data_IF_482457177780
#
_entry.id   IF_482457177780
#
_cell.length_a   1.000
_cell.length_b   1.000
_cell.length_c   1.000
_cell.angle_alpha   90.00
_cell.angle_beta   90.00
_cell.angle_gamma   90.00
#
_symmetry.space_group_name_H-M   'P 1'
#
loop_
_entity.id
_entity.type
_entity.pdbx_description
1 polymer ?
#
# COMPACT_ATOMS: atom_id res chain seq x y z
N UNK A 1 -13.22 -26.90 2.00
CA UNK A 1 -13.97 -26.24 1.88
C UNK A 1 -14.51 -26.17 4.05
N UNK A 2 -14.99 -24.80 3.88
CA UNK A 2 -14.47 -24.43 4.97
C UNK A 2 -16.43 -23.74 5.43
N UNK A 3 -17.18 -24.21 5.19
CA UNK A 3 -18.44 -23.55 5.05
C UNK A 3 -19.29 -24.00 6.24
N UNK A 4 -19.10 -24.31 7.11
CA UNK A 4 -19.75 -24.75 8.67
C UNK A 4 -19.42 -23.50 10.07
N UNK A 5 -18.84 -22.66 9.88
CA UNK A 5 -18.78 -21.71 10.98
C UNK A 5 -18.58 -20.72 10.26
N UNK A 6 -18.91 -19.33 10.46
CA UNK A 6 -18.16 -18.09 9.83
C UNK A 6 -17.14 -17.64 10.46
N UNK A 7 -16.18 -18.21 11.38
CA UNK A 7 -15.11 -18.25 12.11
C UNK A 7 -13.69 -18.39 11.65
N UNK A 8 -13.93 -18.73 10.12
CA UNK A 8 -12.83 -19.18 9.28
C UNK A 8 -11.42 -20.13 10.12
N UNK A 9 -10.37 -19.43 9.98
CA UNK A 9 -9.03 -20.54 10.93
C UNK A 9 -8.78 -19.71 12.47
N UNK A 10 -9.72 -18.94 13.16
CA UNK A 10 -9.78 -18.00 13.83
C UNK A 10 -10.39 -18.48 15.46
N UNK A 11 -9.66 -18.70 16.86
CA UNK A 11 -10.37 -20.03 17.58
C UNK A 11 -10.96 -18.83 18.46
N UNK A 12 -11.37 -17.61 18.50
CA UNK A 12 -11.65 -16.63 19.32
C UNK A 12 -13.00 -15.95 18.81
N UNK A 13 -13.65 -15.20 19.25
CA UNK A 13 -15.12 -13.80 18.90
C UNK A 13 -14.45 -12.34 18.85
N UNK A 14 -14.17 -12.30 17.58
CA UNK A 14 -14.37 -10.68 17.27
C UNK A 14 -15.59 -10.32 17.05
N UNK A 15 -16.41 -9.04 17.85
CA UNK A 15 -17.63 -8.88 17.93
C UNK A 15 -16.75 -7.80 18.01
N UNK A 16 -17.96 -6.37 17.44
CA UNK A 16 -17.88 -4.90 17.29
C UNK A 16 -19.43 -4.07 16.47
N UNK A 17 -20.09 -3.85 17.46
CA UNK A 17 -20.87 -2.84 17.07
C UNK A 17 -20.43 -1.85 16.17
N UNK A 18 -21.41 -1.76 14.98
CA UNK A 18 -21.36 -0.96 14.41
C UNK A 18 -21.42 0.34 14.29
N UNK A 19 -22.27 0.86 15.55
CA UNK A 19 -22.31 2.04 15.75
C UNK A 19 -20.93 2.74 16.61
N UNK A 20 -20.24 1.96 17.01
CA UNK A 20 -19.33 1.95 17.82
C UNK A 20 -17.92 2.40 17.06
N UNK A 21 -18.27 1.65 15.77
CA UNK A 21 -17.11 1.48 15.08
C UNK A 21 -17.02 3.19 13.63
N UNK A 22 -18.64 2.87 13.33
CA UNK A 22 -18.68 4.31 12.76
C UNK A 22 -18.14 5.37 13.75
N UNK A 23 -18.36 5.60 15.12
CA UNK A 23 -17.94 7.07 15.85
C UNK A 23 -15.95 6.52 16.11
N UNK A 24 -15.31 5.58 16.30
CA UNK A 24 -14.00 5.53 15.94
C UNK A 24 -13.78 5.93 15.00
N UNK A 25 -13.72 5.17 13.40
CA UNK A 25 -13.65 5.72 12.47
C UNK A 25 -13.69 7.20 12.07
N UNK A 26 -14.37 7.67 12.30
CA UNK A 26 -14.81 9.23 12.10
C UNK A 26 -13.78 9.75 13.02
N UNK A 27 -13.88 9.62 14.25
CA UNK A 27 -12.92 9.92 14.90
C UNK A 27 -11.41 10.31 14.42
N UNK A 28 -10.81 8.60 14.10
CA UNK A 28 -9.71 8.79 13.03
C UNK A 28 -9.58 9.89 12.22
N UNK A 29 -10.35 9.39 11.01
CA UNK A 29 -10.49 10.23 9.87
C UNK A 29 -10.36 11.90 10.06
N UNK A 30 -11.10 12.35 11.43
CA UNK A 30 -11.24 13.69 11.85
C UNK A 30 -9.43 13.78 11.88
N UNK A 31 -9.19 13.23 12.84
CA UNK A 31 -7.62 12.95 13.44
C UNK A 31 -6.79 13.32 12.13
N UNK A 32 -6.68 12.07 11.18
CA UNK A 32 -5.88 12.33 10.01
C UNK A 32 -5.99 13.90 9.04
N UNK A 33 -7.42 14.14 8.92
CA UNK A 33 -7.48 15.18 8.39
C UNK A 33 -7.03 16.68 9.08
N UNK A 34 -7.15 16.29 9.98
CA UNK A 34 -6.70 18.13 10.94
C UNK A 34 -5.18 17.90 10.75
N UNK A 35 -4.25 16.49 11.06
CA UNK A 35 -3.04 16.58 11.08
C UNK A 35 -2.43 16.89 9.79
N UNK A 36 -3.18 16.46 8.51
CA UNK A 36 -2.74 17.25 7.50
C UNK A 36 -3.17 18.43 7.27
N UNK A 37 -3.81 19.05 7.99
CA UNK A 37 -3.95 20.14 7.49
C UNK A 37 -3.09 20.85 8.39
N UNK A 38 -2.49 20.82 9.17
CA UNK A 38 -1.50 21.37 10.14
C UNK A 38 0.07 21.61 10.28
N UNK A 39 -0.11 19.59 9.99
CA UNK A 39 1.37 19.81 9.38
C UNK A 39 1.12 19.43 7.99
N UNK A 40 1.16 19.33 6.79
CA UNK A 40 0.98 19.55 5.50
C UNK A 40 2.54 18.56 5.04
N UNK A 41 3.35 19.53 5.28
CA UNK A 41 4.87 18.56 5.02
C UNK A 41 5.27 17.40 5.70
N UNK A 42 4.63 17.29 6.95
CA UNK A 42 5.02 16.49 7.59
C UNK A 42 4.40 14.89 7.18
N UNK A 43 3.15 15.42 6.86
CA UNK A 43 2.08 14.37 6.46
C UNK A 43 2.64 13.95 4.87
N UNK A 44 3.10 14.66 4.47
CA UNK A 44 3.45 14.38 3.06
C UNK A 44 5.27 13.41 3.25
N UNK A 45 5.93 14.02 4.01
CA UNK A 45 6.77 13.51 4.14
C UNK A 45 6.45 11.76 4.49
N UNK A 46 5.91 11.51 5.48
CA UNK A 46 5.35 10.23 5.80
C UNK A 46 4.81 9.13 5.01
N UNK A 47 3.54 9.86 4.37
CA UNK A 47 3.24 9.38 3.07
C UNK A 47 3.49 8.85 1.72
N UNK A 48 4.86 10.38 1.71
CA UNK A 48 5.98 9.88 0.56
C UNK A 48 7.03 9.14 0.93
N UNK A 49 7.11 9.42 2.34
CA UNK A 49 8.62 8.58 3.01
C UNK A 49 7.95 7.42 2.99
N UNK A 50 6.56 6.31 3.06
CA UNK A 50 6.65 5.30 3.08
C UNK A 50 6.66 4.75 1.37
N UNK A 51 6.55 5.70 0.54
CA UNK A 51 6.31 5.26 -0.95
C UNK A 51 7.77 5.70 -1.29
N UNK A 52 9.12 5.77 -0.64
CA UNK A 52 10.26 5.45 -0.98
C UNK A 52 10.86 6.11 -2.18
N UNK A 53 12.27 7.03 -1.40
CA UNK A 53 13.29 7.73 -2.61
C UNK A 53 13.98 6.29 -2.86
N UNK A 54 14.04 5.42 -2.20
CA UNK A 54 14.79 3.65 -2.54
C UNK A 54 14.19 3.40 -3.41
N UNK A 55 12.90 3.24 -3.79
CA UNK A 55 11.59 2.46 -4.85
C UNK A 55 12.03 3.41 -6.42
N UNK A 56 12.05 4.84 -5.91
CA UNK A 56 11.99 5.44 -7.09
C UNK A 56 13.77 5.19 -7.78
N UNK A 57 14.86 5.25 -6.82
CA UNK A 57 16.11 4.62 -7.57
C UNK A 57 16.13 3.43 -7.90
N UNK A 58 15.62 2.34 -7.67
CA UNK A 58 15.15 0.94 -8.52
C UNK A 58 14.73 1.42 -9.24
N UNK A 59 13.40 2.00 -9.12
CA UNK A 59 12.34 2.52 -10.73
C UNK A 59 12.94 2.71 -11.54
N UNK A 60 14.18 3.90 -11.57
CA UNK A 60 14.68 4.57 -12.88
C UNK A 60 16.19 3.64 -13.13
N UNK A 61 16.39 2.54 -12.15
CA UNK A 61 17.32 1.64 -12.85
C UNK A 61 16.88 0.06 -13.34
N UNK A 62 15.47 0.06 -13.03
CA UNK A 62 14.67 -0.78 -14.04
C UNK A 62 14.31 -0.28 -15.30
N UNK A 63 14.17 1.21 -15.84
CA UNK A 63 13.86 1.55 -16.38
C UNK A 63 14.83 2.13 -17.19
N UNK A 64 16.46 2.05 -16.88
CA UNK A 64 17.21 2.02 -17.59
C UNK A 64 17.69 0.84 -18.47
N UNK A 65 17.73 -0.70 -17.29
CA UNK A 65 17.77 -2.00 -17.42
C UNK A 65 16.60 -2.31 -19.10
N UNK A 66 14.97 -1.61 -18.88
CA UNK A 66 14.08 -1.93 -19.67
C UNK A 66 14.93 -0.96 -20.91
N UNK A 67 15.46 -0.01 -20.90
CA UNK A 67 16.04 0.45 -22.23
C UNK A 67 16.90 -0.02 -22.97
N UNK A 68 17.51 -0.72 -22.38
CA UNK A 68 19.21 -1.22 -22.49
C UNK A 68 18.81 -2.70 -23.57
N UNK A 69 17.49 -3.53 -22.88
CA UNK A 69 16.72 -4.74 -23.34
C UNK A 69 16.06 -4.15 -24.67
N UNK A 70 15.27 -3.14 -24.92
CA UNK A 70 14.99 -3.08 -25.65
C UNK A 70 15.93 -2.79 -27.01
N UNK A 71 16.95 -1.66 -26.55
CA UNK A 71 17.97 -1.44 -27.89
C UNK A 71 18.57 -2.82 -28.15
N UNK A 72 18.47 -3.71 -27.30
CA UNK A 72 19.60 -5.07 -27.97
C UNK A 72 18.47 -5.92 -28.82
N UNK A 73 17.62 -5.91 -28.29
CA UNK A 73 16.38 -6.29 -29.11
C UNK A 73 16.13 -5.95 -30.39
N UNK A 74 15.69 -4.34 -31.06
CA UNK A 74 16.32 -3.99 -32.00
C UNK A 74 17.40 -4.22 -32.74
N UNK A 75 18.49 -4.10 -31.96
CA UNK A 75 20.30 -4.69 -32.32
C UNK A 75 19.56 -6.12 -32.89
N UNK A 76 19.29 -7.04 -32.44
CA UNK A 76 18.91 -8.40 -32.73
C UNK A 76 17.94 -8.58 -34.63
N UNK A 77 16.79 -7.29 -34.68
CA UNK A 77 16.34 -7.45 -35.57
C UNK A 77 16.65 -7.03 -36.73
N UNK A 78 17.62 -6.23 -36.64
CA UNK A 78 19.24 -5.43 -37.78
C UNK A 78 19.88 -6.55 -38.00
N UNK A 79 20.09 -7.16 -37.16
CA UNK A 79 21.22 -8.23 -37.23
C UNK A 79 20.27 -9.46 -37.94
N UNK A 80 19.07 -9.66 -37.83
CA UNK A 80 17.85 -10.63 -38.47
C UNK A 80 18.23 -10.55 -40.24
N UNK A 81 17.44 -9.43 -40.46
CA UNK A 81 17.58 -8.18 -41.50
C UNK A 81 18.78 -8.71 -42.28
N UNK A 82 20.16 -8.64 -41.78
CA UNK A 82 21.50 -8.42 -42.74
C UNK A 82 21.66 -9.75 -42.79
N UNK A 83 21.36 -10.64 -42.38
CA UNK A 83 21.87 -12.21 -42.28
C UNK A 83 21.21 -12.98 -43.28
N UNK A 84 19.46 -12.33 -43.06
CA UNK A 84 18.67 -13.05 -44.30
C UNK A 84 18.95 -12.32 -45.55
N UNK A 85 19.86 -11.08 -45.97
CA UNK A 85 20.11 -10.65 -47.11
C UNK A 85 21.89 -11.07 -47.54
N UNK A 86 22.48 -11.56 -46.29
CA UNK A 86 23.62 -12.42 -47.20
C UNK A 86 23.26 -13.87 -47.18
N UNK A 87 22.41 -14.40 -46.60
CA UNK A 87 22.07 -15.95 -47.11
C UNK A 87 21.25 -15.64 -48.51
N UNK A 88 20.43 -14.43 -48.84
CA UNK A 88 19.85 -14.78 -50.17
C UNK A 88 21.12 -14.45 -51.49
N UNK A 89 22.10 -13.22 -50.96
CA UNK A 89 22.58 -12.88 -52.02
C UNK A 89 24.38 -14.42 -52.17
N UNK A 90 23.62 -15.22 -50.93
CA UNK A 90 24.78 -16.49 -51.21
C UNK A 90 26.07 -16.67 -50.43
N UNK A 91 26.11 -15.52 -49.75
CA UNK A 91 27.61 -14.92 -49.18
C UNK A 91 27.31 -16.11 -47.90
N UNK A 92 26.57 -16.42 -47.54
CA UNK A 92 25.90 -16.82 -45.96
C UNK A 92 25.58 -18.51 -46.50
N UNK A 93 25.78 -19.83 -45.83
CA UNK A 93 25.36 -21.14 -46.68
C UNK A 93 24.14 -20.85 -45.45
N UNK A 94 23.25 -21.46 -45.97
CA UNK A 94 21.73 -22.14 -45.22
C UNK A 94 21.94 -22.97 -43.98
N UNK A 95 22.88 -23.47 -44.14
CA UNK A 95 23.50 -24.34 -42.87
C UNK A 95 24.26 -23.65 -41.65
N UNK A 96 24.53 -22.44 -41.75
CA UNK A 96 25.22 -21.18 -40.89
C UNK A 96 24.17 -20.34 -40.66
N UNK A 97 22.90 -19.96 -41.64
CA UNK A 97 22.31 -19.58 -41.29
C UNK A 97 20.78 -19.89 -40.05
N UNK A 98 20.89 -21.28 -40.77
CA UNK A 98 19.75 -21.68 -39.46
C UNK A 98 20.54 -22.20 -38.08
N UNK A 99 21.66 -22.00 -37.84
CA UNK A 99 22.15 -22.31 -36.73
C UNK A 99 22.74 -20.28 -36.26
N UNK A 100 22.88 -19.52 -37.03
CA UNK A 100 22.81 -17.96 -36.05
C UNK A 100 21.35 -17.54 -36.03
N UNK A 101 20.51 -17.91 -36.53
CA UNK A 101 19.47 -17.70 -36.72
C UNK A 101 18.37 -18.00 -35.38
N UNK A 102 18.46 -19.34 -35.26
CA UNK A 102 18.46 -20.08 -34.24
C UNK A 102 19.00 -19.34 -32.60
N UNK A 103 19.73 -19.14 -32.62
CA UNK A 103 20.66 -18.11 -31.68
C UNK A 103 20.17 -17.14 -30.92
N UNK A 104 19.98 -16.35 -32.61
CA UNK A 104 19.14 -14.80 -32.30
C UNK A 104 18.03 -15.13 -31.64
N UNK A 105 17.00 -15.57 -32.30
CA UNK A 105 15.48 -16.17 -31.93
C UNK A 105 15.24 -16.68 -30.30
N UNK A 106 16.22 -17.49 -29.74
CA UNK A 106 16.07 -18.06 -28.60
C UNK A 106 16.99 -16.66 -27.58
N UNK A 107 17.61 -15.85 -28.13
CA UNK A 107 18.45 -14.64 -27.03
C UNK A 107 17.07 -13.26 -27.40
N UNK A 108 16.08 -13.59 -28.40
CA UNK A 108 14.67 -12.22 -28.30
C UNK A 108 13.99 -12.80 -27.54
N UNK A 109 13.64 -13.94 -27.56
CA UNK A 109 12.60 -15.00 -26.60
C UNK A 109 13.18 -14.48 -24.74
N UNK A 110 14.81 -14.33 -24.57
CA UNK A 110 14.63 -14.30 -23.23
C UNK A 110 14.31 -12.90 -22.68
N UNK A 111 15.18 -12.37 -23.68
CA UNK A 111 14.99 -10.63 -23.42
C UNK A 111 13.15 -10.53 -23.25
N UNK A 112 12.41 -11.08 -24.71
CA UNK A 112 10.85 -10.67 -24.61
C UNK A 112 10.50 -11.02 -23.44
N UNK A 113 10.81 -12.20 -22.62
CA UNK A 113 10.14 -12.49 -20.90
C UNK A 113 10.82 -11.57 -20.06
N UNK A 114 11.86 -11.12 -19.90
CA UNK A 114 12.99 -9.92 -19.34
C UNK A 114 12.01 -8.70 -19.52
N UNK A 115 11.91 -8.50 -20.62
CA UNK A 115 10.81 -6.81 -21.02
C UNK A 115 9.77 -6.92 -20.14
N UNK A 116 8.81 -7.93 -20.81
CA UNK A 116 7.43 -8.63 -20.01
C UNK A 116 7.48 -8.50 -18.39
N UNK A 117 8.38 -8.97 -17.61
CA UNK A 117 8.69 -8.98 -16.29
C UNK A 117 8.85 -7.57 -15.97
N UNK A 118 9.69 -7.07 -16.22
CA UNK A 118 10.00 -5.45 -15.77
C UNK A 118 8.87 -4.50 -15.95
N UNK A 119 8.38 -4.49 -17.04
CA UNK A 119 7.54 -3.84 -17.23
C UNK A 119 6.15 -4.12 -16.34
N UNK A 120 5.95 -5.54 -16.08
CA UNK A 120 4.88 -5.90 -15.19
C UNK A 120 5.68 -5.23 -13.53
N UNK A 121 6.21 -5.10 -13.26
CA UNK A 121 7.41 -4.66 -12.25
C UNK A 121 6.87 -3.21 -12.17
N UNK A 122 7.41 -2.51 -13.04
CA UNK A 122 7.36 -0.94 -13.01
C UNK A 122 6.28 -0.47 -13.25
N UNK A 123 5.14 -1.15 -13.87
CA UNK A 123 3.54 -0.89 -13.55
C UNK A 123 3.14 -1.11 -12.50
N UNK A 124 3.37 -2.09 -11.72
CA UNK A 124 3.27 -1.94 -9.83
C UNK A 124 3.79 -1.70 -9.06
N UNK A 125 4.69 -0.83 -9.55
CA UNK A 125 5.35 0.89 -8.66
C UNK A 125 4.51 1.43 -9.28
N UNK A 126 3.80 1.76 -10.17
CA UNK A 126 3.84 3.45 -10.74
C UNK A 126 2.05 3.29 -10.29
N UNK A 127 1.10 2.10 -10.48
CA UNK A 127 0.01 1.92 -10.20
C UNK A 127 -0.27 2.40 -8.92
N UNK A 128 1.04 1.72 -7.68
CA UNK A 128 1.48 2.26 -6.39
C UNK A 128 1.40 3.52 -6.02
N UNK A 129 1.88 4.13 -6.89
CA UNK A 129 2.59 5.73 -6.65
C UNK A 129 0.98 6.32 -7.11
N UNK A 130 0.56 6.18 -7.63
CA UNK A 130 -0.60 6.76 -8.61
C UNK A 130 -1.77 6.95 -7.30
N UNK A 131 -1.54 5.92 -6.59
CA UNK A 131 -2.36 5.46 -5.70
C UNK A 131 -2.16 6.19 -4.82
N UNK A 132 -1.06 6.63 -4.04
CA UNK A 132 -0.35 7.53 -2.76
C UNK A 132 -1.01 9.12 -3.58
N UNK A 133 -0.82 9.48 -4.66
CA UNK A 133 -1.32 10.90 -5.00
C UNK A 133 -2.81 10.99 -4.86
N UNK A 134 -3.40 9.91 -5.65
CA UNK A 134 -4.94 9.62 -5.33
C UNK A 134 -4.87 10.23 -3.59
N UNK A 135 -4.85 9.49 -2.75
CA UNK A 135 -4.62 9.48 -1.28
C UNK A 135 -4.91 11.08 -0.69
N UNK A 136 -3.14 11.36 -1.14
CA UNK A 136 -3.21 12.80 -0.80
C UNK A 136 -4.77 13.68 -1.19
N UNK A 137 -5.02 13.48 -2.28
CA UNK A 137 -5.94 14.30 -3.07
C UNK A 137 -7.30 13.86 -2.04
N UNK A 138 -7.68 12.40 -1.40
CA UNK A 138 -8.78 12.41 -1.06
C UNK A 138 -8.82 13.02 0.28
N UNK A 139 -7.53 12.99 0.92
CA UNK A 139 -6.94 13.66 2.40
C UNK A 139 -7.67 15.03 2.44
N UNK A 140 -6.85 15.46 1.26
CA UNK A 140 -7.22 17.53 1.10
C UNK A 140 -8.96 17.40 0.79
N UNK A 141 -9.32 16.59 0.47
CA UNK A 141 -11.04 16.94 0.30
C UNK A 141 -11.62 16.82 1.25
N UNK A 142 -11.65 15.82 2.52
CA UNK A 142 -11.94 15.25 3.31
C UNK A 142 -11.56 16.65 4.21
N UNK A 143 -10.72 17.08 4.38
CA UNK A 143 -10.17 18.90 5.33
C UNK A 143 -11.71 19.25 5.32
N UNK A 144 -11.92 19.88 4.34
CA UNK A 144 -12.92 20.81 3.62
C UNK A 144 -14.50 20.21 3.94
N UNK A 145 -14.38 19.07 3.84
CA UNK A 145 -15.78 18.27 4.18
C UNK A 145 -16.28 18.15 6.02
N UNK A 146 -17.08 18.91 5.73
CA UNK A 146 -18.54 18.92 7.15
C UNK A 146 -19.19 17.27 7.44
N UNK A 147 -18.92 16.34 6.75
CA UNK A 147 -19.30 15.02 7.11
C UNK A 147 -18.54 13.97 6.35
N UNK A 148 -17.86 12.92 6.85
CA UNK A 148 -17.45 11.84 5.82
C UNK A 148 -18.90 10.70 5.65
N UNK A 149 -18.44 11.02 4.25
CA UNK A 149 -19.93 9.88 3.22
C UNK A 149 -19.11 8.34 3.28
N UNK A 150 -20.14 7.63 2.83
CA UNK A 150 -19.46 6.25 2.96
C UNK A 150 -18.48 6.09 1.77
N UNK A 151 -18.60 6.56 0.50
CA UNK A 151 -18.23 6.97 -0.68
C UNK A 151 -16.40 7.45 0.03
N UNK A 152 -16.52 8.44 0.52
CA UNK A 152 -14.57 9.04 0.97
C UNK A 152 -14.11 7.70 1.91
N UNK A 153 -15.01 7.21 2.95
CA UNK A 153 -14.55 6.17 3.59
C UNK A 153 -14.14 4.92 2.84
N UNK A 154 -14.79 4.70 2.18
CA UNK A 154 -14.40 3.28 0.97
C UNK A 154 -13.69 3.90 -0.12
N UNK A 155 -12.86 5.39 -0.46
CA UNK A 155 -11.54 5.31 -1.00
C UNK A 155 -10.35 6.15 0.21
N UNK A 156 -10.78 6.10 1.41
CA UNK A 156 -9.73 6.43 2.19
C UNK A 156 -9.52 5.06 2.98
N UNK A 157 -9.94 3.84 3.22
CA UNK A 157 -10.09 2.91 4.33
C UNK A 157 -10.06 1.72 2.95
N UNK A 158 -9.02 0.56 3.22
CA UNK A 158 -8.75 -0.60 2.42
C UNK A 158 -9.37 -1.91 3.25
N UNK A 159 -9.18 -1.65 4.38
CA UNK A 159 -9.60 -2.43 5.54
C UNK A 159 -9.54 -1.98 7.17
N UNK A 160 -10.54 -3.10 8.16
CA UNK A 160 -10.69 -2.33 9.11
C UNK A 160 -10.16 -3.94 10.10
N UNK A 161 -9.06 -4.26 11.31
CA UNK A 161 -9.13 -5.38 11.64
C UNK A 161 -9.48 -5.18 13.25
N UNK A 162 -10.26 -6.20 13.66
CA UNK A 162 -10.59 -6.17 14.80
C UNK A 162 -10.17 -7.20 15.31
N UNK A 163 -9.39 -6.80 16.60
CA UNK A 163 -8.77 -7.97 17.41
C UNK A 163 -9.80 -7.88 18.85
N UNK A 164 -9.72 -9.23 19.79
CA UNK A 164 -10.44 -9.66 20.54
C UNK A 164 -10.16 -8.49 21.39
N UNK A 165 -11.62 -8.57 22.37
CA UNK A 165 -11.26 -7.75 24.07
C UNK A 165 -10.19 -8.45 24.43
N UNK A 166 -9.54 -7.64 25.01
CA UNK A 166 -8.65 -8.29 26.12
C UNK A 166 -8.92 -7.59 27.20
N UNK A 167 -8.71 -7.92 28.82
CA UNK A 167 -8.50 -7.33 30.07
C UNK A 167 -7.12 -6.57 30.25
N UNK A 168 -7.12 -5.50 30.22
CA UNK A 168 -6.20 -4.48 30.58
C UNK A 168 -6.01 -3.65 31.75
N UNK A 169 -5.06 -3.74 33.15
CA UNK A 169 -5.62 -3.26 34.14
C UNK A 169 -6.74 -2.66 35.26
N UNK A 170 -8.10 -4.20 34.72
CA UNK A 170 -9.69 -3.97 35.46
C UNK A 170 -10.20 -3.76 34.46
N UNK A 171 -10.09 -3.11 32.97
CA UNK A 171 -10.58 -2.65 32.19
C UNK A 171 -10.64 -3.33 30.71
N UNK A 172 -11.93 -3.20 29.99
CA UNK A 172 -11.82 -4.71 28.60
C UNK A 172 -11.50 -3.53 27.60
N UNK A 173 -10.40 -3.73 26.97
CA UNK A 173 -9.77 -2.85 25.52
C UNK A 173 -9.71 -3.71 24.11
N UNK A 174 -10.46 -3.40 23.58
CA UNK A 174 -10.74 -4.17 22.23
C UNK A 174 -9.71 -3.13 21.23
N UNK A 175 -8.87 -3.66 20.79
CA UNK A 175 -7.79 -3.10 19.83
C UNK A 175 -8.72 -3.17 18.48
N UNK A 176 -8.28 -1.86 17.40
CA UNK A 176 -8.76 -1.97 16.25
C UNK A 176 -7.51 -1.56 15.36
N UNK A 177 -7.53 -1.71 14.09
CA UNK A 177 -6.42 -1.35 13.01
C UNK A 177 -6.96 -0.79 11.75
N UNK A 178 -6.56 0.22 11.38
CA UNK A 178 -7.40 0.84 10.16
C UNK A 178 -6.34 0.54 9.35
N UNK A 179 -6.18 -0.09 8.15
CA UNK A 179 -5.67 0.26 6.48
C UNK A 179 -5.92 1.24 5.55
N UNK A 180 -4.85 1.98 5.60
CA UNK A 180 -5.48 3.17 4.58
C UNK A 180 -4.85 2.31 3.43
N UNK A 181 -5.89 2.66 2.32
CA UNK A 181 -5.81 2.84 0.80
C UNK A 181 -4.05 3.24 0.47
N UNK A 182 -3.39 2.92 -0.04
CA UNK A 182 -2.01 3.30 -0.56
C UNK A 182 -0.57 3.52 0.57
N UNK A 183 -1.24 3.54 1.47
CA UNK A 183 -0.29 3.96 3.13
C UNK A 183 -0.32 3.02 3.75
N UNK A 184 -1.38 2.20 3.88
CA UNK A 184 -1.23 0.68 5.02
C UNK A 184 -1.42 1.66 6.34
N UNK A 185 -0.20 1.15 7.00
CA UNK A 185 -0.90 1.67 8.16
C UNK A 185 -0.09 2.86 8.54
N UNK A 186 -0.76 3.83 8.69
CA UNK A 186 -0.58 5.28 9.37
C UNK A 186 -0.37 5.40 10.59
N UNK A 187 1.23 5.71 11.13
CA UNK A 187 0.66 6.48 12.73
C UNK A 187 0.91 7.70 12.93
N UNK A 188 -0.42 8.57 12.88
CA UNK A 188 -0.62 9.61 13.36
C UNK A 188 -0.09 10.77 14.89
N UNK A 189 1.02 11.31 15.06
CA UNK A 189 1.56 11.82 16.12
C UNK A 189 0.33 12.23 16.97
N UNK A 190 0.57 11.75 17.89
CA UNK A 190 -0.49 12.14 19.25
C UNK A 190 -0.27 13.49 19.20
N UNK A 191 0.63 14.80 18.75
CA UNK A 191 0.70 15.98 18.84
C UNK A 191 0.56 16.25 17.55
N UNK A 192 -0.26 17.81 17.14
CA UNK A 192 -0.57 18.10 18.70
C UNK A 192 -2.14 17.67 19.47
N UNK A 193 -2.63 18.00 20.39
CA UNK A 193 -3.51 17.21 21.31
C UNK A 193 -4.53 16.94 20.54
N UNK A 194 -4.69 15.87 19.60
CA UNK A 194 -5.92 15.84 18.78
C UNK A 194 -6.71 14.55 19.92
N UNK A 195 -7.74 14.73 20.14
CA UNK A 195 -8.42 14.14 21.56
C UNK A 195 -8.34 12.75 20.50
N UNK A 196 -8.37 11.46 21.22
CA UNK A 196 -8.35 10.06 20.74
C UNK A 196 -9.62 9.60 21.10
N UNK A 197 -10.05 9.24 19.78
CA UNK A 197 -11.92 8.96 20.04
C UNK A 197 -11.84 8.18 21.34
N UNK A 198 -12.32 8.58 22.42
CA UNK A 198 -12.49 7.81 23.69
C UNK A 198 -14.18 7.61 23.57
N UNK A 199 -14.08 6.93 22.60
CA UNK A 199 -15.56 6.44 22.61
C UNK A 199 -16.12 4.95 23.58
N UNK A 200 -16.92 5.84 24.58
CA UNK A 200 -17.44 4.57 25.78
C UNK A 200 -18.99 4.20 25.23
N UNK A 201 -19.35 3.21 25.22
CA UNK A 201 -20.30 2.41 24.76
C UNK A 201 -21.02 1.40 26.06
N UNK A 202 -22.12 1.78 26.69
CA UNK A 202 -22.56 1.04 27.84
C UNK A 202 -23.66 0.17 26.99
N UNK A 203 -22.44 -1.20 26.80
CA UNK A 203 -23.10 -2.21 26.56
C UNK A 203 -23.40 -2.48 28.25
N UNK A 204 -24.29 -3.91 28.70
CA UNK A 204 -24.70 -3.71 29.80
C UNK A 204 -23.41 -4.94 31.01
N UNK A 205 -21.96 -4.43 30.54
CA UNK A 205 -20.88 -4.27 31.13
C UNK A 205 -20.03 -3.60 30.55
N UNK A 206 -19.13 -2.73 31.37
CA UNK A 206 -18.68 -1.77 30.83
C UNK A 206 -17.48 -2.00 30.22
N UNK A 207 -17.06 -1.86 28.88
CA UNK A 207 -15.91 -2.20 28.04
C UNK A 207 -15.38 -0.98 27.26
N UNK A 208 -14.02 -0.18 28.15
CA UNK A 208 -13.52 0.60 27.59
C UNK A 208 -12.46 0.45 26.27
N UNK A 209 -12.94 1.24 24.97
CA UNK A 209 -11.62 0.71 24.10
C UNK A 209 -10.79 1.99 24.02
N UNK A 210 -9.60 1.60 24.24
CA UNK A 210 -8.37 2.52 23.96
C UNK A 210 -7.81 2.22 22.48
N UNK A 211 -8.02 2.88 21.30
CA UNK A 211 -7.12 3.02 20.07
C UNK A 211 -5.81 3.23 20.38
N UNK A 212 -4.48 2.23 20.38
CA UNK A 212 -3.54 1.88 20.92
C UNK A 212 -2.90 2.40 19.29
N UNK A 213 -2.57 3.19 18.50
CA UNK A 213 -1.41 3.43 17.04
C UNK A 213 -0.39 2.91 18.02
N UNK A 214 -0.04 1.47 17.74
CA UNK A 214 1.03 0.93 18.88
C UNK A 214 2.71 1.20 17.97
N UNK A 215 3.07 2.26 17.98
CA UNK A 215 4.54 3.13 17.99
C UNK A 215 5.16 3.45 19.46
N UNK A 216 4.77 3.56 20.36
CA UNK A 216 5.73 3.79 21.54
C UNK A 216 5.72 2.33 22.45
N UNK A 217 6.65 1.98 22.63
CA UNK A 217 6.60 1.10 24.07
C UNK A 217 6.04 2.25 24.87
N UNK A 218 5.02 2.03 25.83
CA UNK A 218 4.50 2.62 26.88
C UNK A 218 5.82 2.87 27.89
N UNK A 219 6.30 4.21 28.05
CA UNK A 219 6.33 5.38 29.25
C UNK A 219 5.05 5.31 30.10
N UNK A 220 5.13 4.50 31.09
CA UNK A 220 3.55 5.35 31.40
C UNK A 220 3.63 6.56 32.09
N UNK A 221 3.43 7.89 32.07
CA UNK A 221 3.10 8.41 32.37
C UNK A 221 1.60 8.90 33.18
N UNK A 222 1.45 8.06 34.19
CA UNK A 222 -0.02 8.45 35.14
C UNK A 222 0.40 9.93 35.67
N UNK A 223 -0.74 10.52 35.23
CA UNK A 223 -1.01 11.95 35.39
C UNK A 223 -2.60 11.50 35.93
N UNK A 224 -3.07 11.10 36.83
CA UNK A 224 -3.97 11.56 37.64
C UNK A 224 -4.64 12.97 37.84
N UNK A 225 -5.55 13.07 36.80
CA UNK A 225 -6.32 14.67 37.13
C UNK A 225 -7.77 13.63 38.34
N UNK A 226 -7.34 13.85 39.53
CA UNK A 226 -8.20 14.23 40.69
C UNK A 226 -9.09 15.55 40.85
N UNK A 227 -10.65 14.88 40.63
CA UNK A 227 -11.40 16.49 41.13
C UNK A 227 -11.05 17.15 42.02
#
# INVERSE_FOLDING_TARGET
SNYKGNRGTCGSTHYVRVDFLEQVVLGEIRRLTKYASLYEDDFLKEVIGHSRQAEETERRLKEKELKSLLARDDELDGLFERIYEDNVSGKLSDDRFAKMSRRYEEEQKGLSEKIKKLRSEIEKQNSRATSTDMFVSIVRKCTRARKLTPRMLNELVEKIEVYNADKIDGEWVQRLRIHYNCVGEMNIPNEPALPIPAVTVNTGKCVFVSCTTDGRKKRASSQLFKC
#
